data_IF_229454103361
#
_entry.id   IF_229454103361
#
_cell.length_a   1.000
_cell.length_b   1.000
_cell.length_c   1.000
_cell.angle_alpha   90.00
_cell.angle_beta   90.00
_cell.angle_gamma   90.00
#
_symmetry.space_group_name_H-M   'P 1'
#
loop_
_entity.id
_entity.type
_entity.pdbx_description
1 polymer ?
#
# COMPACT_ATOMS: atom_id res chain seq x y z
N UNK A 1 -7.91 -13.20 27.33
CA UNK A 1 -7.42 -12.77 25.89
C UNK A 1 -7.25 -12.28 25.17
N UNK A 2 -8.59 -11.29 24.60
CA UNK A 2 -8.84 -10.21 23.73
C UNK A 2 -7.93 -8.60 23.63
N UNK A 3 -7.70 -8.39 25.30
CA UNK A 3 -6.77 -7.42 25.24
C UNK A 3 -4.44 -7.20 25.44
N UNK A 4 -4.78 -8.67 25.30
CA UNK A 4 -3.30 -9.10 24.90
C UNK A 4 -2.98 -9.25 23.38
N UNK A 5 -3.94 -9.70 22.59
CA UNK A 5 -4.17 -9.72 21.35
C UNK A 5 -3.46 -8.32 20.67
N UNK A 6 -4.48 -7.22 21.11
CA UNK A 6 -4.19 -5.85 20.88
C UNK A 6 -3.11 -4.98 21.16
N UNK A 7 -2.06 -5.57 22.59
CA UNK A 7 -1.17 -5.33 22.83
C UNK A 7 -0.10 -5.44 21.62
N UNK A 8 -0.53 -7.01 21.79
CA UNK A 8 0.85 -7.73 20.56
C UNK A 8 0.93 -7.20 19.66
N UNK A 9 -0.51 -6.94 18.56
CA UNK A 9 -0.49 -6.40 17.52
C UNK A 9 -0.15 -4.50 17.27
N UNK A 10 -0.18 -4.07 18.33
CA UNK A 10 0.72 -2.75 18.38
C UNK A 10 1.79 -2.97 18.81
N UNK A 11 2.35 -4.35 19.39
CA UNK A 11 3.98 -4.45 19.88
C UNK A 11 4.50 -4.62 18.93
N UNK A 12 4.42 -5.73 18.28
CA UNK A 12 4.35 -5.92 16.72
C UNK A 12 5.03 -5.26 15.69
N UNK A 13 3.73 -4.19 15.56
CA UNK A 13 3.68 -2.83 14.87
C UNK A 13 4.43 -1.74 14.92
N UNK A 14 4.98 -1.70 16.34
CA UNK A 14 5.56 -0.64 16.80
C UNK A 14 7.40 -1.47 16.85
N UNK A 15 7.15 -2.54 16.91
CA UNK A 15 8.86 -3.79 16.93
C UNK A 15 8.85 -3.67 15.57
N UNK A 16 8.28 -3.40 14.58
CA UNK A 16 8.92 -3.94 13.15
C UNK A 16 9.29 -2.45 12.69
N UNK A 17 8.35 -1.19 13.39
CA UNK A 17 9.33 0.42 13.19
C UNK A 17 10.49 0.52 13.69
N UNK A 18 11.12 -0.23 14.72
CA UNK A 18 12.25 0.19 15.94
C UNK A 18 12.98 -1.06 14.99
N UNK A 19 12.79 -2.07 14.98
CA UNK A 19 13.55 -2.69 14.14
C UNK A 19 14.41 -2.76 12.95
N UNK A 20 13.47 -1.60 12.24
CA UNK A 20 14.13 -1.44 10.68
C UNK A 20 15.18 0.05 11.02
N UNK A 21 15.27 0.45 12.26
CA UNK A 21 17.01 1.35 12.53
C UNK A 21 18.00 0.34 11.67
N UNK A 22 18.66 0.39 10.67
CA UNK A 22 19.70 -0.21 10.43
C UNK A 22 20.81 0.72 11.24
N UNK A 23 21.90 0.07 11.83
CA UNK A 23 22.97 0.86 11.73
C UNK A 23 23.11 0.88 10.36
N UNK A 24 22.87 2.73 10.21
CA UNK A 24 23.37 3.42 8.64
C UNK A 24 24.87 3.22 8.60
N UNK A 25 25.52 2.07 8.02
CA UNK A 25 26.44 2.02 7.66
C UNK A 25 27.24 2.34 6.23
N UNK A 26 26.30 2.26 5.62
CA UNK A 26 26.18 2.06 4.20
C UNK A 26 24.97 3.08 4.00
N UNK A 27 25.05 4.45 3.01
CA UNK A 27 23.94 5.12 2.38
C UNK A 27 23.47 4.28 1.81
N UNK A 28 22.35 3.29 2.01
CA UNK A 28 21.49 3.17 0.93
C UNK A 28 20.20 4.15 0.56
N UNK A 29 19.84 4.61 -0.20
CA UNK A 29 19.32 5.57 -0.50
C UNK A 29 17.82 5.54 -0.28
N UNK A 30 18.11 6.48 0.71
CA UNK A 30 16.09 6.51 1.21
C UNK A 30 14.84 7.16 0.80
N UNK A 31 14.37 6.43 0.03
CA UNK A 31 13.09 6.73 -1.33
C UNK A 31 12.21 7.10 -0.33
N UNK A 32 11.57 9.05 -0.30
CA UNK A 32 10.69 9.06 -0.19
C UNK A 32 9.71 9.54 -0.43
N UNK A 33 8.05 9.34 -0.65
CA UNK A 33 7.00 9.79 -1.55
C UNK A 33 5.95 10.28 -0.16
N UNK A 34 5.57 11.51 -1.05
CA UNK A 34 4.03 11.84 -0.63
C UNK A 34 2.95 11.75 -1.38
N UNK A 35 2.06 11.19 -1.36
CA UNK A 35 0.80 10.79 -2.17
C UNK A 35 -0.51 11.70 -1.46
N UNK A 36 -1.50 12.05 -2.50
CA UNK A 36 -2.77 13.14 -2.73
C UNK A 36 -3.39 12.39 -3.55
N UNK A 37 -4.61 11.69 -2.65
CA UNK A 37 -5.90 11.53 -4.05
C UNK A 37 -7.06 12.34 -3.10
N UNK A 38 -8.16 11.97 -4.36
CA UNK A 38 -9.43 12.50 -3.63
C UNK A 38 -10.21 11.91 -4.32
N UNK A 39 -11.29 11.69 -4.04
CA UNK A 39 -12.64 10.73 -4.80
C UNK A 39 -13.78 10.46 -4.21
N UNK A 40 -14.57 9.52 -4.37
CA UNK A 40 -15.71 9.17 -3.59
C UNK A 40 -15.30 8.19 -3.23
N UNK A 41 -16.64 7.48 -2.11
CA UNK A 41 -16.44 6.13 -1.37
C UNK A 41 -17.95 5.98 -0.89
N UNK A 42 -18.57 5.40 -2.06
CA UNK A 42 -20.11 5.00 -1.82
C UNK A 42 -21.13 6.48 -2.23
N UNK A 43 -20.45 7.33 -3.11
CA UNK A 43 -21.49 8.56 -3.64
C UNK A 43 -20.45 9.70 -2.13
N UNK A 44 -19.66 9.17 -0.71
CA UNK A 44 -19.36 10.27 -0.22
C UNK A 44 -18.06 10.94 -0.87
N UNK A 45 -17.47 12.18 -0.65
CA UNK A 45 -16.35 12.56 -0.94
C UNK A 45 -14.98 12.12 -0.23
N UNK A 46 -14.16 11.63 -0.41
CA UNK A 46 -13.06 11.02 0.44
C UNK A 46 -11.84 12.04 -0.11
N UNK A 47 -11.00 11.79 0.72
CA UNK A 47 -9.37 12.78 0.68
C UNK A 47 -8.67 11.70 1.29
N UNK A 48 -7.47 11.78 1.21
CA UNK A 48 -6.42 10.62 1.25
C UNK A 48 -4.94 11.17 1.23
N UNK A 49 -3.92 11.61 2.37
CA UNK A 49 -2.83 11.82 1.95
C UNK A 49 -1.96 11.01 2.49
N UNK A 50 -0.92 10.28 1.92
CA UNK A 50 0.38 9.52 2.86
C UNK A 50 1.20 9.76 2.67
N UNK A 51 2.27 9.30 3.39
CA UNK A 51 3.71 9.26 3.18
C UNK A 51 4.64 8.23 3.24
N UNK A 52 5.50 7.58 2.18
CA UNK A 52 6.19 6.66 2.26
C UNK A 52 7.36 6.80 2.60
N UNK A 53 8.31 6.21 3.33
CA UNK A 53 9.90 5.93 3.14
C UNK A 53 10.04 4.80 2.92
N UNK A 54 11.32 3.94 1.80
CA UNK A 54 11.73 2.90 1.60
C UNK A 54 13.19 2.62 1.60
N UNK A 55 13.91 1.81 2.08
CA UNK A 55 15.36 1.36 2.78
C UNK A 55 15.71 0.23 1.73
N UNK A 56 16.39 0.45 1.17
CA UNK A 56 17.30 -0.55 0.43
C UNK A 56 16.26 -1.27 -1.37
N UNK A 57 16.61 -0.18 -1.55
CA UNK A 57 16.11 -0.22 -3.24
C UNK A 57 16.45 -1.01 -4.21
N UNK A 58 17.86 -2.13 -4.25
CA UNK A 58 18.27 -2.43 -4.92
C UNK A 58 18.42 -4.38 -4.16
N UNK A 59 18.96 -5.17 -4.60
CA UNK A 59 19.01 -6.49 -4.34
C UNK A 59 19.43 -6.61 -2.88
N UNK A 60 18.82 -7.83 -1.92
CA UNK A 60 19.36 -7.59 -0.46
C UNK A 60 17.66 -7.15 0.26
N UNK A 61 18.22 -7.05 0.63
CA UNK A 61 17.29 -6.37 2.83
C UNK A 61 16.46 -5.40 1.91
N UNK A 62 15.12 -5.21 2.15
CA UNK A 62 14.44 -4.09 2.02
C UNK A 62 13.36 -3.49 2.86
N UNK A 63 12.95 -2.93 3.32
CA UNK A 63 11.90 -2.53 3.98
C UNK A 63 11.08 -1.00 3.55
N UNK A 64 10.31 -1.04 4.10
CA UNK A 64 9.11 0.01 3.60
C UNK A 64 8.53 0.44 4.91
N UNK A 65 8.10 2.08 5.38
CA UNK A 65 7.46 2.40 6.20
C UNK A 65 6.18 3.60 5.45
N UNK A 66 5.24 3.18 5.71
CA UNK A 66 4.13 4.24 5.36
C UNK A 66 3.24 4.60 6.54
N UNK A 67 3.09 5.89 5.88
CA UNK A 67 1.64 6.36 7.14
C UNK A 67 0.75 7.52 6.20
N UNK A 68 -0.53 7.10 6.83
CA UNK A 68 -1.39 7.65 5.88
C UNK A 68 -3.15 8.15 6.87
N UNK A 69 -3.59 9.35 6.56
CA UNK A 69 -4.19 9.79 6.96
C UNK A 69 -5.42 10.47 6.08
N UNK A 70 -6.67 10.39 6.50
CA UNK A 70 -7.81 11.06 5.52
C UNK A 70 -9.23 10.62 6.20
N UNK A 71 -10.22 10.82 5.42
CA UNK A 71 -11.27 10.45 5.78
C UNK A 71 -12.87 10.99 4.48
N UNK A 72 -14.08 11.18 5.09
CA UNK A 72 -15.41 11.64 4.31
C UNK A 72 -15.69 12.41 5.49
N UNK A 73 -16.97 13.24 5.18
CA UNK A 73 -17.73 14.38 6.08
C UNK A 73 -17.98 13.19 7.46
N UNK A 74 -18.05 11.97 7.18
CA UNK A 74 -18.30 11.56 8.70
C UNK A 74 -17.26 10.83 9.62
N UNK A 75 -16.29 10.37 8.92
CA UNK A 75 -15.28 9.66 9.78
C UNK A 75 -13.92 10.27 8.79
N UNK A 76 -13.06 10.42 10.22
CA UNK A 76 -11.59 10.27 10.00
C UNK A 76 -10.59 8.84 9.69
N UNK A 77 -9.99 8.71 9.41
CA UNK A 77 -8.85 7.47 9.81
C UNK A 77 -7.28 7.93 10.26
N UNK A 78 -6.66 7.54 10.31
CA UNK A 78 -5.01 7.26 10.22
C UNK A 78 -4.45 5.80 10.46
N UNK A 79 -3.28 5.73 10.02
CA UNK A 79 -2.77 4.12 9.74
C UNK A 79 -1.66 4.75 9.77
N UNK A 80 -0.63 3.20 10.04
CA UNK A 80 0.74 2.93 9.20
C UNK A 80 0.48 1.36 9.20
N UNK A 81 1.85 1.74 8.48
CA UNK A 81 2.02 0.20 7.32
C UNK A 81 3.56 -0.01 7.46
N UNK A 82 3.87 -1.08 8.39
CA UNK A 82 5.78 -1.65 8.24
C UNK A 82 5.75 -2.87 7.19
N UNK A 83 6.53 -2.92 6.20
CA UNK A 83 6.77 -4.31 5.48
C UNK A 83 8.84 -4.35 5.72
N UNK A 84 8.76 -5.87 5.75
CA UNK A 84 10.39 -6.21 5.34
C UNK A 84 10.40 -7.08 4.50
N UNK A 85 11.25 -7.31 3.71
CA UNK A 85 11.63 -8.39 3.26
C UNK A 85 13.00 -8.91 2.71
N UNK A 86 13.29 -9.32 1.74
CA UNK A 86 14.10 -9.50 0.52
C UNK A 86 14.05 -9.46 -0.84
N UNK A 87 14.72 -8.91 -1.69
CA UNK A 87 14.60 -8.70 -3.23
C UNK A 87 16.20 -9.58 -3.44
N UNK A 88 15.41 -10.62 -4.49
CA UNK A 88 16.61 -10.83 -5.37
C UNK A 88 17.27 -9.95 -6.47
N UNK A 89 18.30 -10.67 -7.03
CA UNK A 89 18.82 -9.95 -8.78
C UNK A 89 17.77 -9.14 -9.36
N UNK A 90 16.45 -10.17 -9.81
CA UNK A 90 15.88 -9.90 -10.62
C UNK A 90 14.74 -9.07 -10.03
N UNK A 91 14.69 -8.46 -8.96
CA UNK A 91 14.28 -7.49 -8.09
C UNK A 91 12.85 -8.36 -7.74
N UNK A 92 12.51 -9.10 -7.98
CA UNK A 92 11.44 -9.83 -7.01
C UNK A 92 11.63 -10.01 -5.82
N UNK A 93 10.42 -9.94 -5.13
CA UNK A 93 10.62 -9.57 -3.41
C UNK A 93 9.76 -10.67 -3.01
N UNK A 94 10.18 -10.73 -1.90
CA UNK A 94 9.23 -11.71 -0.57
C UNK A 94 9.44 -11.24 1.07
N UNK A 95 8.27 -10.80 1.61
CA UNK A 95 8.78 -10.55 2.89
C UNK A 95 7.06 -10.41 3.78
N UNK A 96 7.25 -9.90 4.57
CA UNK A 96 6.14 -9.74 5.92
C UNK A 96 5.69 -7.93 5.45
N UNK A 97 4.25 -7.98 6.23
CA UNK A 97 4.19 -6.84 6.50
C UNK A 97 2.86 -6.79 7.32
N UNK A 98 2.94 -5.88 8.10
CA UNK A 98 1.93 -5.24 8.95
C UNK A 98 1.28 -4.08 9.03
N UNK A 99 0.54 -4.01 9.30
CA UNK A 99 -0.71 -2.40 9.16
C UNK A 99 -1.15 -2.64 10.52
N UNK A 100 -1.48 -1.40 10.54
CA UNK A 100 -2.70 -0.67 12.00
C UNK A 100 -3.74 0.20 11.59
N UNK A 101 -4.97 0.67 11.86
CA UNK A 101 -5.63 1.89 11.49
C UNK A 101 -6.29 2.17 12.80
N UNK A 102 -6.57 3.27 12.64
CA UNK A 102 -7.83 3.55 13.43
C UNK A 102 -8.52 4.82 13.38
N UNK A 103 -10.04 4.39 13.08
CA UNK A 103 -11.17 4.91 12.57
C UNK A 103 -11.78 5.69 13.36
N UNK A 104 -11.59 7.01 12.89
CA UNK A 104 -12.50 7.77 14.08
C UNK A 104 -14.25 7.85 13.58
N UNK A 105 -15.56 8.35 14.41
CA UNK A 105 -16.95 8.11 14.12
C UNK A 105 -17.02 7.21 14.41
N UNK A 106 -16.67 5.63 15.31
CA UNK A 106 -17.31 5.09 15.66
C UNK A 106 -17.12 3.62 14.77
N UNK A 107 -16.32 3.51 13.62
CA UNK A 107 -15.90 2.84 12.88
C UNK A 107 -14.91 1.55 13.62
N UNK A 108 -14.07 2.00 14.64
CA UNK A 108 -13.09 0.73 15.37
C UNK A 108 -11.92 1.00 15.06
N UNK A 109 -11.00 -0.03 14.63
CA UNK A 109 -9.64 -0.23 14.72
C UNK A 109 -9.52 -1.25 13.63
N UNK A 110 -8.22 -1.12 12.77
CA UNK A 110 -8.20 -2.40 11.74
C UNK A 110 -6.73 -2.29 12.18
N UNK A 111 -6.69 -4.03 11.98
CA UNK A 111 -5.16 -4.25 11.76
C UNK A 111 -4.86 -5.38 10.95
N UNK A 112 -3.65 -6.07 10.80
CA UNK A 112 -3.55 -7.19 9.94
C UNK A 112 -2.07 -7.39 9.93
N UNK A 113 -1.73 -8.33 9.62
CA UNK A 113 -0.30 -9.13 9.38
C UNK A 113 0.08 -10.47 8.51
N UNK A 114 0.74 -10.09 7.51
CA UNK A 114 1.04 -11.21 6.29
C UNK A 114 2.20 -11.47 5.98
N UNK A 115 2.24 -12.40 4.78
CA UNK A 115 3.26 -12.57 4.26
C UNK A 115 3.03 -12.53 2.50
N UNK A 116 3.65 -11.26 2.13
CA UNK A 116 4.03 -10.75 0.77
C UNK A 116 5.06 -11.33 -0.33
N UNK A 117 4.76 -10.97 -1.38
CA UNK A 117 5.56 -11.52 -2.53
C UNK A 117 5.00 -10.69 -3.95
N UNK A 118 5.81 -10.11 -4.62
CA UNK A 118 5.96 -9.70 -5.68
C UNK A 118 7.23 -10.40 -7.20
N UNK A 119 7.04 -10.64 -8.19
CA UNK A 119 7.72 -11.07 -8.81
C UNK A 119 7.50 -10.42 -10.36
N UNK A 120 8.51 -9.85 -11.36
CA UNK A 120 8.81 -9.04 -12.12
C UNK A 120 8.98 -9.66 -13.58
N UNK A 121 8.59 -9.85 -14.45
CA UNK A 121 8.59 -10.47 -16.07
C UNK A 121 8.69 -9.34 -16.76
N UNK A 122 9.91 -8.96 -17.30
CA UNK A 122 9.39 -7.89 -18.65
C UNK A 122 8.50 -6.72 -18.27
N UNK A 123 8.04 -6.61 -18.86
CA UNK A 123 6.61 -5.44 -18.60
C UNK A 123 5.40 -5.90 -17.42
N UNK A 124 5.53 -7.01 -17.14
CA UNK A 124 4.63 -7.80 -16.20
C UNK A 124 4.70 -7.33 -14.75
N UNK A 125 4.52 -7.03 -13.88
CA UNK A 125 4.44 -7.26 -12.48
C UNK A 125 3.13 -8.07 -11.87
N UNK A 126 3.28 -8.90 -11.06
CA UNK A 126 2.68 -9.57 -9.99
C UNK A 126 2.49 -9.95 -8.45
N UNK A 127 1.94 -8.89 -8.00
CA UNK A 127 2.30 -8.97 -6.52
C UNK A 127 1.24 -9.64 -5.57
N UNK A 128 1.43 -10.47 -4.91
CA UNK A 128 0.17 -11.14 -3.94
C UNK A 128 0.32 -11.15 -2.42
N UNK A 129 -0.39 -10.75 -1.42
CA UNK A 129 -0.56 -10.80 0.03
C UNK A 129 -1.31 -12.02 0.01
N UNK A 130 -0.59 -12.79 1.63
CA UNK A 130 -1.86 -13.89 2.46
C UNK A 130 -1.26 -13.57 3.99
N UNK A 131 -2.75 -13.45 4.78
CA UNK A 131 -2.28 -13.24 6.09
C UNK A 131 -3.72 -12.94 6.65
N UNK A 132 -3.54 -12.36 8.14
CA UNK A 132 -4.69 -12.57 9.35
C UNK A 132 -5.20 -10.73 9.03
N UNK A 133 -6.30 -10.63 9.38
CA UNK A 133 -6.53 -9.51 9.98
C UNK A 133 -7.80 -9.17 10.52
N UNK A 134 -7.21 -8.03 11.78
CA UNK A 134 -8.58 -7.91 12.89
C UNK A 134 -8.97 -6.95 12.34
N UNK A 135 -10.48 -6.83 12.78
CA UNK A 135 -11.44 -5.44 12.76
C UNK A 135 -12.54 -5.73 14.40
N UNK A 136 -11.65 -4.87 14.75
CA UNK A 136 -13.02 -4.77 16.00
C UNK A 136 -12.83 -5.64 16.69
N UNK A 137 -11.89 -6.86 16.77
CA UNK A 137 -11.88 -7.79 17.62
C UNK A 137 -11.94 -9.41 16.86
N UNK A 138 -12.09 -9.29 15.56
CA UNK A 138 -12.75 -9.80 15.02
C UNK A 138 -11.71 -10.48 14.21
N UNK A 139 -11.22 -11.51 14.34
CA UNK A 139 -10.10 -11.91 13.35
C UNK A 139 -10.55 -12.76 11.97
N UNK A 140 -10.47 -12.97 10.89
CA UNK A 140 -10.22 -13.05 9.94
C UNK A 140 -8.94 -13.59 9.02
N UNK A 141 -9.35 -14.53 7.47
CA UNK A 141 -8.14 -14.85 6.71
C UNK A 141 -8.69 -13.55 5.91
N UNK A 142 -7.43 -12.81 5.65
CA UNK A 142 -7.05 -12.27 4.17
C UNK A 142 -6.13 -12.33 3.13
N UNK A 143 -6.55 -12.23 1.76
CA UNK A 143 -5.40 -12.62 0.41
C UNK A 143 -6.31 -11.41 -0.86
N UNK A 144 -4.54 -11.45 -1.53
CA UNK A 144 -5.10 -10.78 -2.42
C UNK A 144 -3.96 -11.04 -3.51
N UNK A 145 -4.37 -10.48 -4.75
CA UNK A 145 -3.45 -10.83 -5.63
C UNK A 145 -3.45 -9.45 -7.05
N UNK A 146 -2.49 -9.06 -7.42
CA UNK A 146 -2.56 -7.44 -8.42
C UNK A 146 -1.88 -8.04 -9.51
N UNK A 147 -1.99 -8.02 -10.66
CA UNK A 147 -1.13 -7.93 -11.68
C UNK A 147 -0.96 -6.37 -12.24
N UNK A 148 0.24 -6.16 -12.86
CA UNK A 148 0.58 -4.65 -13.27
C UNK A 148 0.90 -4.67 -14.46
N UNK A 149 0.53 -4.35 -15.72
CA UNK A 149 0.94 -4.10 -17.04
C UNK A 149 1.48 -2.90 -17.29
N UNK A 150 3.11 -2.61 -17.95
CA UNK A 150 3.45 -1.50 -18.34
C UNK A 150 3.50 -1.21 -19.65
N UNK A 151 2.47 -0.51 -20.16
CA UNK A 151 2.68 0.01 -21.82
C UNK A 151 3.61 0.36 -22.05
N UNK A 152 4.40 1.07 -21.52
CA UNK A 152 5.83 2.36 -21.43
C UNK A 152 6.30 1.83 -20.31
N UNK A 153 7.42 2.95 -20.10
CA UNK A 153 8.17 2.99 -19.13
C UNK A 153 7.81 3.80 -17.92
N UNK A 154 6.87 4.78 -18.48
CA UNK A 154 5.94 5.95 -17.71
C UNK A 154 4.31 5.54 -17.64
N UNK A 155 3.69 4.54 -18.26
CA UNK A 155 2.65 4.08 -18.18
C UNK A 155 2.44 2.84 -17.30
N UNK A 156 1.47 2.60 -16.80
CA UNK A 156 0.87 1.43 -16.13
C UNK A 156 -0.36 1.16 -15.42
N UNK A 157 -0.83 -0.50 -16.62
CA UNK A 157 -2.37 -0.22 -15.28
C UNK A 157 -2.27 -1.59 -14.71
N UNK A 158 -2.96 -1.39 -14.23
CA UNK A 158 -3.65 -2.47 -12.82
C UNK A 158 -4.81 -2.99 -12.80
N UNK A 159 -5.02 -4.48 -12.79
CA UNK A 159 -5.83 -5.10 -12.07
C UNK A 159 -5.84 -5.99 -10.81
N UNK A 160 -6.98 -6.10 -9.55
CA UNK A 160 -6.23 -6.55 -8.50
C UNK A 160 -7.62 -7.48 -8.24
N UNK A 161 -7.69 -8.44 -7.29
CA UNK A 161 -8.61 -9.10 -6.56
C UNK A 161 -7.92 -9.39 -5.09
N UNK A 162 -8.98 -9.24 -3.85
CA UNK A 162 -8.92 -9.44 -2.62
C UNK A 162 -10.19 -9.98 -2.26
N UNK A 163 -9.73 -10.75 -0.97
CA UNK A 163 -10.52 -11.43 0.13
C UNK A 163 -10.28 -10.44 1.41
N UNK A 164 -11.48 -9.99 1.83
CA UNK A 164 -11.15 -9.20 3.08
C UNK A 164 -12.45 -10.11 3.83
N UNK A 165 -12.63 -9.99 4.90
CA UNK A 165 -14.12 -10.64 5.57
C UNK A 165 -15.00 -10.98 5.19
N UNK A 166 -14.86 -11.98 4.53
CA UNK A 166 -15.74 -12.61 3.81
C UNK A 166 -16.35 -12.18 2.49
N UNK A 167 -15.58 -10.73 2.15
CA UNK A 167 -16.14 -10.15 0.56
C UNK A 167 -15.10 -10.10 -0.05
N UNK A 168 -15.12 -10.30 -1.72
CA UNK A 168 -14.43 -10.15 -2.99
C UNK A 168 -14.49 -8.59 -3.34
N UNK A 169 -13.44 -8.29 -3.44
CA UNK A 169 -12.89 -6.71 -3.64
C UNK A 169 -12.23 -6.86 -5.08
N UNK A 170 -12.49 -6.12 -6.14
CA UNK A 170 -12.28 -5.95 -7.14
C UNK A 170 -11.57 -4.37 -7.48
N UNK A 171 -10.51 -4.73 -7.88
CA UNK A 171 -9.55 -3.45 -7.86
C UNK A 171 -8.37 -3.00 -9.31
N UNK A 172 -9.03 -2.06 -9.88
CA UNK A 172 -8.45 -1.71 -11.22
C UNK A 172 -8.37 -0.06 -11.08
N UNK A 173 -7.09 0.05 -11.92
CA UNK A 173 -6.40 1.49 -12.31
C UNK A 173 -5.25 1.85 -12.84
N UNK A 174 -4.86 3.36 -13.20
CA UNK A 174 -3.67 3.54 -13.99
C UNK A 174 -2.98 4.26 -13.25
N UNK A 175 -1.80 4.34 -13.74
CA UNK A 175 -0.86 5.52 -13.27
C UNK A 175 -0.13 5.79 -14.45
N UNK A 176 0.27 7.08 -14.60
CA UNK A 176 1.14 7.80 -15.34
C UNK A 176 1.97 8.44 -14.93
N UNK A 177 2.98 8.53 -15.29
CA UNK A 177 4.63 9.96 -15.12
C UNK A 177 4.52 10.52 -16.55
N UNK A 178 4.52 12.02 -16.15
CA UNK A 178 5.34 12.64 -17.28
C UNK A 178 6.39 12.72 -17.26
N UNK A 179 6.72 12.73 -18.57
CA UNK A 179 8.57 12.55 -18.87
C UNK A 179 8.66 13.83 -19.18
N UNK A 180 8.71 15.07 -18.20
CA UNK A 180 9.36 16.94 -18.47
C UNK A 180 9.63 16.54 -17.13
N UNK A 181 10.92 17.35 -17.52
CA UNK A 181 11.87 18.12 -16.17
C UNK A 181 10.59 18.83 -15.11
N UNK A 182 10.13 19.61 -15.76
CA UNK A 182 9.05 20.32 -14.59
C UNK A 182 8.33 19.67 -13.86
N UNK A 183 7.58 17.76 -14.09
CA UNK A 183 6.94 17.02 -13.67
C UNK A 183 8.24 16.02 -12.62
N UNK A 184 9.35 16.37 -12.76
CA UNK A 184 10.33 15.64 -12.37
C UNK A 184 9.95 15.10 -10.69
N UNK A 185 9.78 13.40 -10.47
CA UNK A 185 9.27 12.43 -9.51
C UNK A 185 7.93 12.85 -9.44
N UNK A 186 6.87 13.31 -10.27
CA UNK A 186 5.64 13.77 -10.53
C UNK A 186 4.96 12.30 -11.00
N UNK A 187 3.85 11.27 -10.28
CA UNK A 187 3.24 10.37 -11.23
C UNK A 187 1.87 10.77 -10.90
N UNK A 188 0.75 10.78 -11.45
CA UNK A 188 -0.66 10.48 -11.30
C UNK A 188 -1.64 8.92 -11.37
N UNK A 189 -2.35 8.91 -11.10
CA UNK A 189 -2.70 7.88 -10.51
C UNK A 189 -4.40 7.87 -10.72
N UNK A 190 -4.87 7.10 -11.18
CA UNK A 190 -7.02 6.66 -10.78
C UNK A 190 -6.96 5.33 -10.38
N UNK A 191 -7.83 5.15 -9.78
CA UNK A 191 -7.89 3.88 -9.11
C UNK A 191 -9.79 3.41 -9.09
N UNK A 192 -10.18 2.43 -9.24
CA UNK A 192 -11.51 1.98 -9.07
C UNK A 192 -11.32 0.85 -8.14
N UNK A 193 -12.09 0.65 -6.98
CA UNK A 193 -12.70 -0.52 -6.45
C UNK A 193 -13.96 -0.72 -6.07
N UNK A 194 -14.12 -2.05 -5.88
CA UNK A 194 -15.45 -2.14 -5.94
C UNK A 194 -15.97 -3.76 -5.27
N UNK A 195 -16.70 -4.02 -4.14
CA UNK A 195 -17.06 -4.81 -3.98
C UNK A 195 -18.25 -5.52 -4.95
N UNK A 196 -19.18 -4.60 -5.19
CA UNK A 196 -20.04 -4.83 -5.82
C UNK A 196 -20.30 -3.44 -6.37
N UNK A 197 -21.07 -3.23 -7.65
CA UNK A 197 -21.50 -2.04 -8.40
C UNK A 197 -22.02 -0.94 -7.57
N UNK A 198 -22.87 -1.14 -7.01
CA UNK A 198 -23.39 -0.48 -5.99
C UNK A 198 -22.13 0.00 -4.49
N UNK A 199 -21.07 -0.97 -4.40
CA UNK A 199 -20.22 -0.08 -3.29
C UNK A 199 -18.82 0.04 -3.88
N UNK A 200 -18.60 1.07 -4.58
CA UNK A 200 -17.44 1.41 -5.27
C UNK A 200 -17.22 2.68 -5.20
N UNK A 201 -15.67 2.69 -4.60
CA UNK A 201 -14.58 3.71 -4.56
C UNK A 201 -14.17 4.12 -5.90
N UNK A 202 -14.11 5.29 -6.12
CA UNK A 202 -13.28 5.80 -7.06
C UNK A 202 -12.27 7.00 -6.50
N UNK A 203 -11.15 6.92 -6.56
CA UNK A 203 -10.06 8.12 -6.68
C UNK A 203 -9.28 8.23 -7.88
N UNK A 204 -8.71 9.63 -7.71
CA UNK A 204 -7.57 10.08 -8.39
C UNK A 204 -6.52 10.86 -7.72
N UNK A 205 -5.28 10.91 -8.17
CA UNK A 205 -4.41 11.47 -7.09
C UNK A 205 -3.01 11.91 -7.88
N UNK A 206 -2.16 12.11 -6.99
CA UNK A 206 -0.62 12.63 -7.31
C UNK A 206 0.30 11.89 -6.34
N UNK A 207 1.09 11.42 -6.81
CA UNK A 207 2.51 10.93 -6.28
C UNK A 207 3.85 11.48 -6.35
N UNK A 208 3.95 12.52 -5.44
CA UNK A 208 5.81 12.98 -5.78
C UNK A 208 7.02 11.57 -5.16
N UNK A 209 7.66 11.55 -5.65
CA UNK A 209 8.84 10.65 -5.33
C UNK A 209 10.14 11.52 -5.39
N UNK A 210 10.63 11.64 -4.30
CA UNK A 210 11.97 12.32 -4.18
C UNK A 210 13.27 12.16 -4.38
N UNK A 211 13.10 10.29 -5.08
CA UNK A 211 14.42 9.81 -5.33
C UNK A 211 15.35 10.35 -6.82
N UNK A 212 14.87 10.94 -7.25
CA UNK A 212 15.45 11.96 -8.23
C UNK A 212 14.62 11.24 -9.61
N UNK A 213 14.95 10.56 -11.08
CA UNK A 213 14.38 10.70 -12.33
C UNK A 213 14.12 9.36 -12.34
N UNK A 214 13.59 8.50 -12.21
CA UNK A 214 13.14 7.36 -12.20
C UNK A 214 11.86 7.11 -12.88
N UNK A 215 12.12 5.91 -14.08
CA UNK A 215 10.87 5.64 -14.59
C UNK A 215 9.86 4.86 -13.71
N UNK A 216 8.28 4.69 -14.06
CA UNK A 216 7.64 4.28 -12.92
C UNK A 216 7.94 2.69 -12.92
N UNK A 217 8.49 2.02 -14.10
CA UNK A 217 8.72 0.50 -14.09
C UNK A 217 9.86 0.36 -12.80
N UNK A 218 11.55 1.69 -12.82
CA UNK A 218 12.25 1.24 -12.07
C UNK A 218 11.31 1.68 -10.67
N UNK A 219 10.97 2.62 -10.37
CA UNK A 219 10.25 3.21 -9.14
C UNK A 219 9.33 1.86 -8.54
N UNK A 220 8.32 0.83 -9.17
CA UNK A 220 8.02 -0.24 -9.42
C UNK A 220 8.78 -1.68 -8.71
N UNK A 221 9.71 -1.82 -9.59
CA UNK A 221 11.12 -2.59 -9.08
C UNK A 221 11.76 -2.34 -7.61
N UNK A 222 11.98 -1.14 -7.27
CA UNK A 222 12.82 -0.27 -6.51
C UNK A 222 11.67 -0.31 -5.24
N UNK A 223 10.39 -0.24 -5.28
CA UNK A 223 9.29 -0.33 -3.85
C UNK A 223 8.56 -1.27 -3.86
N UNK A 224 7.97 -1.32 -2.99
CA UNK A 224 6.96 -2.45 -2.71
C UNK A 224 5.27 -1.92 -3.03
N UNK A 225 4.98 -2.66 -3.50
CA UNK A 225 3.32 -2.01 -4.13
C UNK A 225 2.46 -1.29 -3.23
N UNK A 226 2.10 -0.53 -3.47
CA UNK A 226 0.94 0.08 -2.39
C UNK A 226 -0.24 -0.42 -3.07
N UNK A 227 -0.27 -1.34 -2.20
CA UNK A 227 -1.51 -1.98 -1.91
C UNK A 227 -2.25 -1.52 -0.39
N UNK A 228 -3.05 -0.35 -0.85
CA UNK A 228 -4.02 0.08 0.29
C UNK A 228 -5.09 -1.05 0.52
N UNK A 229 -4.87 -1.82 1.42
CA UNK A 229 -5.85 -2.97 1.95
C UNK A 229 -6.66 -2.21 2.80
N UNK A 230 -6.06 -0.68 3.64
CA UNK A 230 -6.68 0.19 4.25
C UNK A 230 -8.24 0.66 3.71
N UNK A 231 -7.97 0.86 2.38
CA UNK A 231 -8.98 1.59 2.05
C UNK A 231 -10.07 0.46 1.09
N UNK A 232 -9.62 -0.47 0.88
CA UNK A 232 -10.16 -2.00 1.08
C UNK A 232 -11.30 -1.96 2.48
N UNK A 233 -10.89 -2.01 3.05
CA UNK A 233 -11.45 -2.54 4.45
C UNK A 233 -12.44 -1.29 4.82
N UNK A 234 -12.54 0.03 4.09
CA UNK A 234 -13.43 0.88 4.44
C UNK A 234 -14.81 0.82 3.16
N UNK A 235 -14.69 0.11 2.76
CA UNK A 235 -15.87 -0.51 1.72
C UNK A 235 -16.83 -1.44 2.61
N UNK A 236 -17.94 -0.51 2.75
CA UNK A 236 -18.70 -1.24 3.68
C UNK A 236 -19.41 -2.10 3.31
N UNK A 237 -19.91 -3.55 4.02
CA UNK A 237 -20.42 -4.85 3.64
C UNK A 237 -21.95 -4.46 3.08
#
# INVERSE_FOLDING_TARGET
MRSEFKRLLFSVTSAIAIATLPTITQANPVNARITTAFGALQGKMLGVMSGTATLGQGPGFASQFDVSAGGTKDYGFYAGTGRMGFRTQDYNYFGVVGSAAQINGGAGSLGYVGAEAQAHFENLTVDGLIGVQMIDDVGSVMGGATASYFASENARFYAGYRYLRDNHIYAMGMEFKPDTETANGMTMFADLRSEKLENASVMAGVRFSFAGMQTLVEESRGTFVNNSYLLDALLPD
#
